data_IF_614840869080
#
_entry.id   IF_614840869080
#
_cell.length_a   1.000
_cell.length_b   1.000
_cell.length_c   1.000
_cell.angle_alpha   90.00
_cell.angle_beta   90.00
_cell.angle_gamma   90.00
#
_symmetry.space_group_name_H-M   'P 1'
#
loop_
_entity.id
_entity.type
_entity.pdbx_description
1 polymer ?
#
# COMPACT_ATOMS: atom_id res chain seq x y z
N UNK A 1 -42.64 19.74 59.86
CA UNK A 1 -40.65 20.22 59.53
C UNK A 1 -39.96 19.11 58.74
N UNK A 2 -40.32 19.10 57.77
CA UNK A 2 -38.89 19.15 56.65
C UNK A 2 -37.53 18.62 56.91
N UNK A 3 -37.48 17.58 55.93
CA UNK A 3 -35.80 17.21 56.32
C UNK A 3 -36.17 16.94 54.88
N UNK A 4 -35.78 17.85 52.73
CA UNK A 4 -35.41 17.02 51.91
C UNK A 4 -34.25 16.65 51.66
N UNK A 5 -33.88 15.55 51.51
CA UNK A 5 -32.02 15.06 51.69
C UNK A 5 -32.09 14.51 50.22
N UNK A 6 -31.83 15.80 49.60
CA UNK A 6 -31.37 15.72 47.60
C UNK A 6 -29.98 14.86 47.74
N UNK A 7 -29.95 13.46 47.44
CA UNK A 7 -29.37 12.07 47.20
C UNK A 7 -28.93 12.44 45.77
N UNK A 8 -27.65 13.14 45.52
CA UNK A 8 -26.98 13.74 44.16
C UNK A 8 -26.63 12.71 43.45
N UNK A 9 -27.29 11.36 43.00
CA UNK A 9 -26.76 10.00 42.29
C UNK A 9 -25.75 10.83 41.18
N UNK A 10 -24.44 10.91 41.27
CA UNK A 10 -23.86 11.32 40.13
C UNK A 10 -23.66 9.72 38.99
N UNK A 11 -24.28 9.57 38.04
CA UNK A 11 -23.73 8.63 37.50
C UNK A 11 -22.31 8.53 36.77
N UNK A 12 -21.19 7.84 37.68
CA UNK A 12 -20.62 7.71 36.74
C UNK A 12 -20.29 6.87 35.33
N UNK A 13 -20.98 7.84 34.36
CA UNK A 13 -20.82 6.84 32.88
C UNK A 13 -19.41 6.10 32.82
N UNK A 14 -19.51 5.12 32.92
CA UNK A 14 -17.87 4.64 32.64
C UNK A 14 -17.75 4.74 31.23
N UNK A 15 -16.57 5.60 31.36
CA UNK A 15 -16.06 6.35 30.07
C UNK A 15 -15.82 4.64 29.28
N UNK A 16 -15.62 3.94 28.49
CA UNK A 16 -15.64 3.36 27.45
C UNK A 16 -14.65 3.88 26.65
N UNK A 17 -13.18 3.63 27.30
CA UNK A 17 -11.83 3.96 26.08
C UNK A 17 -12.40 3.20 25.29
N UNK A 18 -12.60 3.91 23.85
CA UNK A 18 -12.73 3.66 22.42
C UNK A 18 -11.37 3.05 21.82
N UNK A 19 -11.62 1.58 22.26
CA UNK A 19 -10.15 0.98 21.57
C UNK A 19 -10.34 1.04 20.18
N UNK A 20 -8.95 1.16 19.43
CA UNK A 20 -8.94 0.88 18.25
C UNK A 20 -8.41 -0.38 17.74
N UNK A 21 -9.40 -1.35 17.11
CA UNK A 21 -8.95 -2.94 16.88
C UNK A 21 -8.33 -2.33 15.38
N UNK A 22 -6.93 -3.11 15.97
CA UNK A 22 -5.71 -3.38 14.11
C UNK A 22 -5.96 -4.59 13.61
N UNK A 23 -6.43 -4.62 12.34
CA UNK A 23 -6.41 -5.92 11.59
C UNK A 23 -5.31 -6.03 9.97
N UNK A 24 -4.57 -7.22 9.99
CA UNK A 24 -3.66 -7.71 9.04
C UNK A 24 -4.97 -7.05 7.43
N UNK A 25 -4.40 -6.32 6.92
CA UNK A 25 -4.56 -6.18 4.98
C UNK A 25 -3.74 -7.33 4.51
N UNK A 26 -3.25 -8.23 4.81
CA UNK A 26 -2.50 -9.15 4.23
C UNK A 26 -2.67 -10.37 5.07
N UNK A 27 -2.24 -11.34 4.38
CA UNK A 27 -1.93 -12.73 4.92
C UNK A 27 -0.28 -13.33 4.77
N UNK A 28 0.48 -13.73 5.97
CA UNK A 28 1.74 -13.42 6.26
C UNK A 28 2.21 -14.14 7.50
N UNK A 29 3.00 -14.58 7.95
CA UNK A 29 4.00 -14.72 8.98
C UNK A 29 4.14 -13.63 10.32
N UNK A 30 4.18 -13.10 11.43
CA UNK A 30 4.06 -12.10 12.20
C UNK A 30 6.22 -12.54 12.06
N UNK A 31 6.99 -11.44 11.94
CA UNK A 31 7.78 -11.32 12.42
C UNK A 31 8.17 -10.62 13.68
N UNK A 32 7.46 -9.69 13.92
CA UNK A 32 7.35 -8.59 15.42
C UNK A 32 6.53 -8.12 15.35
N UNK A 33 5.94 -7.97 17.20
CA UNK A 33 4.84 -7.07 17.62
C UNK A 33 5.10 -6.50 18.36
N UNK A 34 5.31 -5.47 18.96
CA UNK A 34 5.13 -4.68 20.09
C UNK A 34 4.54 -5.54 21.28
N UNK A 35 4.79 -5.70 22.27
CA UNK A 35 4.27 -5.82 23.80
C UNK A 35 3.19 -4.89 24.03
N UNK A 36 2.44 -5.64 24.97
CA UNK A 36 1.64 -4.97 25.51
C UNK A 36 2.22 -4.00 26.82
N UNK A 37 1.50 -3.05 26.83
CA UNK A 37 1.35 -1.93 27.76
C UNK A 37 2.54 -0.97 27.53
N UNK A 38 2.76 -0.82 26.06
CA UNK A 38 3.71 -0.27 24.90
C UNK A 38 3.31 1.27 24.58
N UNK A 39 3.42 2.50 25.22
CA UNK A 39 3.09 3.26 24.47
C UNK A 39 3.54 3.53 23.24
N UNK A 40 2.78 3.74 22.38
CA UNK A 40 2.90 4.07 21.10
C UNK A 40 2.59 5.66 20.27
N UNK A 41 3.39 5.90 19.57
CA UNK A 41 2.58 7.41 18.86
C UNK A 41 2.12 6.87 17.27
N UNK A 42 0.95 7.96 16.81
CA UNK A 42 0.48 8.15 15.37
C UNK A 42 2.16 7.58 14.75
N UNK A 43 2.10 6.94 13.58
CA UNK A 43 2.69 6.08 12.82
C UNK A 43 4.04 5.39 13.43
N UNK A 44 3.98 5.26 14.51
CA UNK A 44 4.83 3.70 15.27
C UNK A 44 4.56 2.84 14.71
N UNK A 45 5.35 1.86 13.80
CA UNK A 45 5.62 0.68 13.67
C UNK A 45 5.08 -0.32 14.62
N UNK A 46 4.05 -1.11 14.82
CA UNK A 46 3.64 -1.59 15.92
C UNK A 46 3.90 -3.04 15.69
N UNK A 47 3.58 -4.02 14.28
CA UNK A 47 3.17 -5.58 14.02
C UNK A 47 4.07 -5.42 12.44
N UNK A 48 5.74 -6.42 12.33
CA UNK A 48 5.84 -6.39 10.98
C UNK A 48 5.71 -7.71 10.76
N UNK A 49 5.52 -7.85 9.50
CA UNK A 49 5.03 -9.26 8.97
C UNK A 49 5.94 -9.89 7.89
N UNK A 50 5.98 -10.80 7.43
CA UNK A 50 7.28 -11.59 6.66
C UNK A 50 7.20 -10.84 5.13
N UNK A 51 7.52 -10.36 4.90
CA UNK A 51 7.56 -9.41 3.45
C UNK A 51 8.52 -9.86 2.12
N UNK A 52 9.16 -11.22 2.44
CA UNK A 52 9.86 -11.71 1.33
C UNK A 52 9.45 -11.80 0.20
N UNK A 53 8.47 -12.16 -0.22
CA UNK A 53 7.79 -12.40 -0.97
C UNK A 53 7.60 -11.13 -2.10
N UNK A 54 6.87 -10.20 -1.16
CA UNK A 54 6.10 -8.79 -1.76
C UNK A 54 7.69 -8.13 -2.26
N UNK A 55 8.77 -8.62 -1.63
CA UNK A 55 9.91 -7.29 -1.46
C UNK A 55 10.42 -8.47 -3.48
N UNK A 56 10.23 -9.30 -3.50
CA UNK A 56 10.90 -9.97 -4.98
C UNK A 56 9.82 -9.72 -6.33
N UNK A 57 8.35 -9.45 -5.79
CA UNK A 57 7.74 -9.55 -6.91
C UNK A 57 8.09 -7.78 -7.19
N UNK A 58 8.35 -7.03 -6.05
CA UNK A 58 8.04 -5.54 -6.38
C UNK A 58 10.13 -5.41 -7.41
N UNK A 59 10.93 -6.07 -7.15
CA UNK A 59 12.17 -6.22 -7.76
C UNK A 59 11.81 -6.47 -8.60
N UNK A 60 11.25 -7.77 -9.28
CA UNK A 60 11.20 -8.58 -10.36
C UNK A 60 10.26 -7.55 -11.43
N UNK A 61 9.27 -6.71 -11.12
CA UNK A 61 8.50 -5.65 -11.20
C UNK A 61 8.98 -4.49 -11.86
N UNK A 62 9.96 -4.10 -10.93
CA UNK A 62 10.82 -3.34 -11.49
C UNK A 62 12.04 -3.31 -12.47
N UNK A 63 12.27 -4.92 -12.68
CA UNK A 63 13.78 -5.29 -13.72
C UNK A 63 13.03 -5.33 -15.05
N UNK A 64 11.51 -5.89 -14.78
CA UNK A 64 10.83 -5.52 -16.29
C UNK A 64 10.29 -4.14 -16.72
N UNK A 65 10.62 -2.92 -16.07
CA UNK A 65 10.80 -2.19 -16.40
C UNK A 65 11.31 -1.57 -17.09
N UNK A 66 12.73 -2.15 -17.21
CA UNK A 66 14.07 -1.86 -17.98
C UNK A 66 14.17 -2.34 -19.88
N UNK A 67 12.76 -3.48 -20.06
CA UNK A 67 12.45 -3.75 -21.07
C UNK A 67 12.05 -2.94 -21.62
N UNK A 68 10.54 -2.39 -20.65
CA UNK A 68 9.18 -1.51 -20.91
C UNK A 68 9.82 -0.28 -21.42
N UNK A 69 10.72 0.15 -21.05
CA UNK A 69 11.34 1.48 -21.26
C UNK A 69 11.77 1.37 -22.45
N UNK A 70 12.47 0.69 -22.72
CA UNK A 70 13.80 0.18 -23.94
C UNK A 70 12.70 0.21 -25.27
N UNK A 71 11.46 -0.68 -25.06
CA UNK A 71 10.79 -0.64 -26.03
C UNK A 71 10.34 0.34 -26.19
N UNK A 72 9.82 1.57 -25.67
CA UNK A 72 9.32 2.78 -25.59
C UNK A 72 10.40 3.84 -26.17
N UNK A 73 11.36 3.89 -25.74
CA UNK A 73 12.80 4.50 -26.41
C UNK A 73 13.33 4.23 -27.90
N UNK A 74 12.92 3.15 -28.16
CA UNK A 74 12.92 2.34 -29.48
C UNK A 74 12.11 3.05 -30.33
N UNK A 75 11.10 2.97 -29.86
CA UNK A 75 9.39 3.18 -30.86
C UNK A 75 9.33 5.06 -30.91
N UNK A 76 9.92 5.67 -29.66
CA UNK A 76 9.87 7.20 -30.09
C UNK A 76 11.21 7.68 -30.97
N UNK A 77 12.33 6.91 -30.86
CA UNK A 77 13.30 7.56 -31.71
C UNK A 77 12.81 6.75 -33.44
N UNK A 78 12.39 5.89 -33.26
CA UNK A 78 11.75 5.69 -34.90
C UNK A 78 10.62 6.37 -35.25
N UNK A 79 9.74 6.96 -34.52
CA UNK A 79 8.81 7.75 -34.59
C UNK A 79 9.00 9.29 -35.26
N UNK A 80 10.22 10.09 -34.09
CA UNK A 80 10.89 11.03 -34.10
C UNK A 80 11.64 11.10 -36.16
N UNK A 81 12.05 9.63 -36.20
CA UNK A 81 13.08 9.63 -37.86
C UNK A 81 12.40 9.64 -38.61
N UNK A 82 11.09 9.12 -38.51
CA UNK A 82 10.21 9.14 -39.33
C UNK A 82 9.72 10.34 -39.64
N UNK A 83 9.32 11.14 -38.82
CA UNK A 83 9.04 12.55 -38.52
C UNK A 83 9.55 13.52 -39.55
N UNK A 84 10.59 13.29 -39.05
CA UNK A 84 12.39 13.99 -39.80
C UNK A 84 12.00 13.44 -41.67
N UNK A 85 11.65 12.40 -42.07
CA UNK A 85 11.74 11.91 -42.96
C UNK A 85 10.47 12.71 -43.94
N UNK A 86 9.48 12.40 -43.31
CA UNK A 86 7.47 12.99 -43.63
C UNK A 86 8.00 14.69 -43.88
N UNK A 87 8.63 15.61 -42.78
CA UNK A 87 9.01 17.04 -43.17
C UNK A 87 9.66 17.00 -44.31
N UNK A 88 10.92 15.69 -44.93
CA UNK A 88 11.58 16.22 -46.19
C UNK A 88 10.49 16.01 -47.50
N UNK A 89 9.30 15.44 -47.03
CA UNK A 89 8.66 14.49 -48.38
C UNK A 89 9.13 13.16 -48.90
N UNK A 90 9.96 12.58 -47.54
CA UNK A 90 10.67 11.70 -48.04
C UNK A 90 9.78 9.64 -47.65
N UNK A 91 9.36 10.34 -47.03
CA UNK A 91 8.14 9.17 -46.55
C UNK A 91 6.60 9.48 -46.58
N UNK A 92 5.82 8.38 -46.28
CA UNK A 92 4.47 8.49 -46.46
C UNK A 92 3.64 9.19 -45.21
N UNK A 93 2.41 9.87 -45.71
CA UNK A 93 1.77 10.24 -44.12
C UNK A 93 1.26 8.95 -44.16
N UNK A 94 1.69 7.79 -44.25
CA UNK A 94 0.79 6.69 -43.91
C UNK A 94 2.05 5.98 -42.84
N UNK A 95 3.19 6.10 -43.29
CA UNK A 95 4.02 5.75 -42.69
C UNK A 95 4.45 6.61 -41.00
N UNK A 96 4.59 8.09 -41.33
CA UNK A 96 4.35 8.30 -39.72
C UNK A 96 2.88 7.70 -39.15
N UNK A 97 1.88 7.79 -39.34
CA UNK A 97 0.70 7.28 -38.65
C UNK A 97 0.74 5.81 -38.29
N UNK A 98 1.78 5.10 -38.72
CA UNK A 98 2.26 3.48 -38.28
C UNK A 98 3.29 4.02 -37.11
N UNK A 99 4.40 4.69 -37.21
CA UNK A 99 5.16 5.15 -36.31
C UNK A 99 4.49 5.69 -34.88
N UNK A 100 3.99 6.53 -35.26
CA UNK A 100 2.59 7.01 -33.82
C UNK A 100 2.26 5.90 -33.77
N UNK A 101 1.14 5.39 -34.20
CA UNK A 101 0.95 4.04 -33.35
C UNK A 101 1.54 3.05 -32.48
N UNK A 102 2.52 2.98 -33.21
CA UNK A 102 3.70 1.92 -32.06
C UNK A 102 4.22 2.88 -31.03
N UNK A 103 4.21 4.03 -31.14
CA UNK A 103 4.98 4.48 -30.14
C UNK A 103 3.87 5.28 -29.36
N UNK A 104 2.74 5.12 -29.14
CA UNK A 104 1.41 5.45 -28.49
C UNK A 104 1.15 3.88 -27.84
N UNK A 105 1.93 2.70 -28.61
CA UNK A 105 1.81 1.55 -28.02
C UNK A 105 2.86 1.33 -26.82
N UNK A 106 3.56 0.98 -27.29
CA UNK A 106 4.84 0.85 -26.32
C UNK A 106 4.47 2.16 -24.85
N UNK A 107 4.32 3.20 -25.16
CA UNK A 107 3.82 4.37 -24.33
C UNK A 107 2.99 3.63 -23.13
N UNK A 108 1.88 3.47 -23.69
CA UNK A 108 0.74 3.03 -23.08
C UNK A 108 1.13 1.29 -22.47
N UNK A 109 1.81 0.80 -22.67
CA UNK A 109 2.63 -0.74 -21.94
C UNK A 109 3.51 -0.03 -20.78
N UNK A 110 4.41 0.74 -21.33
CA UNK A 110 5.22 1.70 -20.10
C UNK A 110 4.61 2.14 -18.79
N UNK A 111 3.21 2.68 -19.24
CA UNK A 111 2.67 3.69 -18.64
C UNK A 111 1.70 2.41 -17.55
N UNK A 112 1.30 1.54 -17.93
CA UNK A 112 0.03 0.26 -17.32
C UNK A 112 1.47 -0.30 -16.60
N UNK A 113 2.62 -0.50 -16.75
CA UNK A 113 3.61 -1.38 -16.00
C UNK A 113 4.22 -0.61 -14.80
N UNK A 114 4.56 0.88 -15.00
CA UNK A 114 4.34 2.10 -13.98
C UNK A 114 3.09 1.56 -12.66
N UNK A 115 2.22 1.74 -13.36
CA UNK A 115 1.29 0.84 -12.48
C UNK A 115 1.05 -0.02 -12.03
N UNK A 116 1.73 -1.29 -12.17
CA UNK A 116 1.98 -2.40 -12.13
C UNK A 116 2.97 -2.30 -10.72
N UNK A 117 4.09 -1.33 -11.01
CA UNK A 117 5.16 -1.25 -10.17
C UNK A 117 4.40 -0.45 -8.80
N UNK A 118 3.55 1.15 -8.57
CA UNK A 118 2.67 1.20 -7.38
C UNK A 118 2.02 0.62 -6.65
N UNK A 119 1.08 -0.37 -7.39
CA UNK A 119 0.68 -1.45 -7.10
C UNK A 119 1.18 -2.47 -6.17
N UNK A 120 2.05 -2.98 -6.28
CA UNK A 120 3.31 -3.80 -5.45
C UNK A 120 3.96 -2.87 -4.82
N UNK A 121 4.00 -1.73 -4.81
CA UNK A 121 4.57 -1.11 -3.64
C UNK A 121 3.57 -0.67 -2.65
N UNK A 122 2.54 -0.28 -2.71
CA UNK A 122 1.48 -0.24 -2.24
C UNK A 122 1.28 -1.45 -0.95
N UNK A 123 0.82 -2.75 -1.88
CA UNK A 123 0.70 -3.99 -1.58
C UNK A 123 2.47 -4.84 -0.37
N UNK A 124 3.56 -4.12 -0.68
CA UNK A 124 4.71 -4.42 -0.22
C UNK A 124 4.03 -3.45 1.30
N UNK A 125 3.79 -2.05 1.39
CA UNK A 125 3.81 -1.33 2.26
C UNK A 125 2.72 -2.13 3.65
N UNK A 126 1.89 -2.93 2.99
CA UNK A 126 0.64 -3.34 4.00
C UNK A 126 1.33 -4.48 5.19
N UNK A 127 2.42 -4.87 4.87
CA UNK A 127 3.63 -6.01 5.44
C UNK A 127 3.73 -5.35 7.02
N UNK A 128 4.31 -3.95 6.75
CA UNK A 128 4.54 -3.06 8.42
C UNK A 128 2.81 -2.50 8.71
N UNK A 129 2.71 -2.90 9.41
CA UNK A 129 1.25 -2.08 10.05
C UNK A 129 1.99 -0.89 11.12
N UNK A 130 1.24 0.10 11.21
CA UNK A 130 1.42 0.91 11.59
C UNK A 130 0.36 1.22 12.72
N UNK A 131 0.88 2.53 13.71
CA UNK A 131 -0.63 2.79 14.90
C UNK A 131 -1.10 4.02 14.19
N UNK A 132 -2.51 4.56 13.83
CA UNK A 132 -2.78 5.18 13.09
C UNK A 132 -3.30 6.57 14.09
N UNK A 133 -3.51 6.05 15.47
CA UNK A 133 -3.65 6.53 16.68
C UNK A 133 -2.55 6.63 17.54
N UNK A 134 -1.82 7.63 18.74
CA UNK A 134 -1.22 7.62 19.90
C UNK A 134 -2.22 6.59 21.01
N UNK A 135 -1.78 6.06 21.67
CA UNK A 135 -2.07 5.39 22.78
C UNK A 135 -1.22 4.40 23.22
N UNK A 136 -1.71 3.41 24.29
CA UNK A 136 -1.05 2.25 24.88
C UNK A 136 -1.83 0.88 24.22
N UNK A 137 -0.76 0.06 23.76
CA UNK A 137 -1.19 -1.07 23.63
C UNK A 137 -2.11 -1.95 25.02
N UNK A 138 -2.97 -2.38 24.31
CA UNK A 138 -3.89 -3.17 25.56
C UNK A 138 -3.81 -4.81 25.48
N UNK A 139 -4.07 -5.11 24.15
CA UNK A 139 -4.65 -6.84 23.75
C UNK A 139 -3.74 -7.20 22.39
N UNK A 140 -3.45 -8.48 22.59
CA UNK A 140 -2.24 -9.73 21.45
C UNK A 140 -3.03 -10.51 21.30
N UNK A 141 -3.07 -11.08 20.38
CA UNK A 141 -3.62 -11.96 19.75
C UNK A 141 -2.86 -13.18 20.29
N UNK A 142 -3.45 -14.11 21.43
CA UNK A 142 -3.12 -15.33 21.88
C UNK A 142 -2.56 -16.09 20.62
N UNK A 143 -1.04 -16.19 20.90
CA UNK A 143 -0.25 -17.61 20.60
C UNK A 143 -0.24 -17.83 18.88
N UNK A 144 -0.18 -16.78 17.97
CA UNK A 144 -0.51 -16.41 16.51
C UNK A 144 0.68 -16.50 15.57
N UNK A 145 1.22 -17.33 15.15
CA UNK A 145 2.27 -16.72 14.11
C UNK A 145 2.09 -15.84 12.87
N UNK A 146 1.12 -16.53 12.68
CA UNK A 146 0.23 -15.91 11.33
C UNK A 146 -0.63 -15.77 11.23
N UNK A 147 -1.04 -14.02 10.04
CA UNK A 147 -2.58 -13.67 9.93
C UNK A 147 -3.05 -14.13 8.76
N UNK A 148 -4.17 -14.19 8.50
CA UNK A 148 -5.23 -14.71 7.08
C UNK A 148 -6.49 -13.78 7.20
N UNK A 149 -6.24 -13.14 5.96
CA UNK A 149 -7.24 -11.92 5.78
C UNK A 149 -8.92 -12.46 5.44
N UNK A 150 -8.51 -14.47 4.91
CA UNK A 150 -9.80 -14.66 4.48
C UNK A 150 -10.55 -14.95 5.92
N UNK A 151 -10.06 -14.87 7.02
CA UNK A 151 -10.44 -15.14 8.40
C UNK A 151 -10.22 -14.25 9.48
N UNK A 152 -10.46 -12.91 9.34
CA UNK A 152 -9.45 -11.63 10.22
C UNK A 152 -10.03 -11.73 11.44
N UNK A 153 -8.86 -11.68 12.47
CA UNK A 153 -9.12 -11.60 13.51
C UNK A 153 -8.14 -10.55 13.90
N UNK A 154 -8.47 -9.79 14.92
CA UNK A 154 -7.69 -8.77 15.50
C UNK A 154 -6.37 -8.91 16.08
N UNK A 155 -5.63 -7.99 15.71
CA UNK A 155 -4.05 -8.41 16.18
C UNK A 155 -3.64 -7.35 17.24
N UNK A 156 -4.46 -6.46 17.74
CA UNK A 156 -4.40 -5.60 18.47
C UNK A 156 -5.36 -4.74 19.33
N UNK A 157 -5.50 -3.80 19.99
CA UNK A 157 -6.16 -2.89 20.67
C UNK A 157 -5.00 -1.47 20.98
N UNK A 158 -5.63 -0.74 20.58
CA UNK A 158 -5.04 0.65 21.18
C UNK A 158 -5.95 1.39 21.97
N UNK A 159 -5.45 1.96 22.76
CA UNK A 159 -6.58 2.87 23.83
C UNK A 159 -5.81 3.87 24.24
#
# INVERSE_FOLDING_TARGET
MSFKSLVWLAILLPSSTLGLEIYSQVSSAIIEIKPVKTQVKKGDVIVRLDDRQAKLELQYLKTLQSIKQQDFDDKKLELQQTKELYERLVSSHRDLEIAQLAFDATKRELDAHHLKIKIAQIELEKYTITSPISGIIKNLPNQRNVVNINTPKILMIIE
#
